data_IF_894818031905
#
_entry.id   IF_894818031905
#
_cell.length_a   1.000
_cell.length_b   1.000
_cell.length_c   1.000
_cell.angle_alpha   90.00
_cell.angle_beta   90.00
_cell.angle_gamma   90.00
#
_symmetry.space_group_name_H-M   'P 1'
#
loop_
_entity.id
_entity.type
_entity.pdbx_description
1 polymer ?
#
# COMPACT_ATOMS: atom_id res chain seq x y z
N UNK A 1 30.24 16.75 20.27
CA UNK A 1 29.25 16.44 19.07
C UNK A 1 27.74 15.57 20.13
N UNK A 2 26.64 16.02 19.48
CA UNK A 2 25.45 15.08 20.09
C UNK A 2 25.80 13.86 19.64
N UNK A 3 24.94 12.81 19.82
CA UNK A 3 24.92 11.65 19.42
C UNK A 3 23.86 11.84 18.46
N UNK A 4 24.30 10.88 16.99
CA UNK A 4 23.27 10.57 16.48
C UNK A 4 22.23 9.38 16.68
N UNK A 5 21.42 9.34 16.45
CA UNK A 5 20.24 8.90 16.96
C UNK A 5 19.93 8.01 15.57
N UNK A 6 19.40 6.89 14.70
CA UNK A 6 18.95 6.73 13.71
C UNK A 6 18.30 5.69 13.86
N UNK A 7 16.87 4.89 12.84
CA UNK A 7 16.72 3.12 12.63
C UNK A 7 17.28 2.98 11.69
N UNK A 8 18.21 1.82 11.42
CA UNK A 8 18.66 0.86 10.48
C UNK A 8 17.83 1.41 9.15
N UNK A 9 18.60 1.22 8.17
CA UNK A 9 18.30 1.74 6.63
C UNK A 9 17.85 3.35 6.43
N UNK A 10 18.19 4.01 7.69
CA UNK A 10 18.21 5.77 7.60
C UNK A 10 18.95 6.22 6.46
N UNK A 11 18.59 6.92 5.78
CA UNK A 11 19.62 7.93 4.46
C UNK A 11 20.32 9.23 5.14
N UNK A 12 21.33 9.50 5.58
CA UNK A 12 21.89 10.58 6.20
C UNK A 12 22.66 11.58 4.87
N UNK A 13 21.91 12.37 4.54
CA UNK A 13 22.76 13.74 4.01
C UNK A 13 22.91 14.67 4.61
N UNK A 14 24.37 14.99 4.16
CA UNK A 14 25.03 16.37 4.63
C UNK A 14 25.75 17.13 3.08
N UNK A 15 25.81 18.18 3.63
CA UNK A 15 26.51 19.41 2.81
C UNK A 15 27.32 19.46 3.83
N UNK A 16 28.47 20.24 2.84
CA UNK A 16 29.93 20.81 3.26
C UNK A 16 30.17 21.67 2.27
N UNK A 17 30.71 23.16 2.87
CA UNK A 17 30.90 24.47 2.36
C UNK A 17 32.61 24.36 2.90
N UNK A 18 33.52 24.22 1.53
CA UNK A 18 35.10 24.32 2.06
C UNK A 18 35.88 24.84 0.81
N UNK A 19 37.36 25.80 1.34
CA UNK A 19 37.92 25.57 -0.06
C UNK A 19 38.99 25.13 0.40
N UNK A 20 39.37 23.61 0.71
CA UNK A 20 40.23 22.95 1.07
C UNK A 20 40.13 21.79 0.00
N UNK A 21 38.75 22.14 -0.55
CA UNK A 21 38.64 20.32 -1.87
C UNK A 21 37.64 19.46 -1.24
N UNK A 22 37.04 18.55 -1.67
CA UNK A 22 36.37 17.63 -1.15
C UNK A 22 36.44 16.76 0.31
N UNK A 23 35.89 16.74 1.45
CA UNK A 23 35.82 16.00 2.75
C UNK A 23 35.26 14.90 1.83
N UNK A 24 35.74 13.78 3.13
CA UNK A 24 35.13 12.46 2.93
C UNK A 24 34.27 12.03 4.47
N UNK A 25 33.47 11.70 4.28
CA UNK A 25 32.36 10.79 5.59
C UNK A 25 33.03 9.33 5.81
N UNK A 26 33.21 8.93 6.73
CA UNK A 26 33.20 7.46 7.09
C UNK A 26 32.18 7.45 7.99
N UNK A 27 31.71 6.15 7.58
CA UNK A 27 30.62 5.59 8.22
C UNK A 27 31.28 3.88 8.27
N UNK A 28 31.25 3.46 9.57
CA UNK A 28 31.50 1.65 9.74
C UNK A 28 32.80 1.63 9.21
N UNK A 29 33.53 2.45 9.19
CA UNK A 29 34.75 2.07 8.50
C UNK A 29 35.22 2.12 7.12
N UNK A 30 33.94 2.47 6.28
CA UNK A 30 34.11 2.80 4.81
C UNK A 30 33.95 4.19 4.80
N UNK A 31 35.07 4.62 3.77
CA UNK A 31 35.26 6.15 3.27
C UNK A 31 33.93 6.85 2.12
N UNK A 32 33.16 7.32 2.05
CA UNK A 32 32.23 7.61 1.49
C UNK A 32 32.84 9.67 0.91
N UNK A 33 32.84 9.71 -0.08
CA UNK A 33 33.60 10.84 -0.72
C UNK A 33 32.53 11.59 -0.94
N UNK A 34 32.73 12.89 -0.59
CA UNK A 34 31.35 14.30 -1.23
C UNK A 34 31.91 13.95 -2.49
N UNK A 35 30.92 14.47 -2.79
CA UNK A 35 30.19 14.73 -4.61
C UNK A 35 30.44 16.43 -4.77
N UNK A 36 30.80 16.86 -5.68
CA UNK A 36 30.65 18.15 -5.78
C UNK A 36 29.49 18.55 -6.47
N UNK A 37 28.80 19.62 -6.11
CA UNK A 37 27.90 20.65 -6.11
C UNK A 37 28.26 21.66 -7.20
N UNK A 38 27.24 21.83 -7.70
CA UNK A 38 27.52 23.12 -9.28
C UNK A 38 27.89 24.49 -8.61
N UNK A 39 27.81 24.70 -7.03
CA UNK A 39 28.14 25.70 -6.34
C UNK A 39 29.72 26.04 -6.10
N UNK A 40 30.45 26.75 -6.29
CA UNK A 40 32.03 26.68 -5.56
C UNK A 40 32.41 25.76 -4.49
N UNK A 41 33.14 25.59 -4.07
CA UNK A 41 33.26 25.10 -3.18
C UNK A 41 32.30 24.53 -1.98
N UNK A 42 30.98 23.63 -2.71
CA UNK A 42 29.87 23.19 -2.14
C UNK A 42 29.88 21.63 -2.62
N UNK A 43 29.89 20.65 -1.46
CA UNK A 43 29.83 19.55 -1.70
C UNK A 43 28.58 18.70 -1.05
N UNK A 44 28.48 17.22 -1.17
CA UNK A 44 27.04 16.41 -0.94
C UNK A 44 27.44 15.24 -0.93
N UNK A 45 26.96 14.64 0.37
CA UNK A 45 27.21 13.20 0.76
C UNK A 45 25.73 12.63 0.85
N UNK A 46 24.82 11.44 0.30
CA UNK A 46 24.24 10.56 0.82
C UNK A 46 24.72 9.24 1.04
N UNK A 47 24.24 8.84 2.23
CA UNK A 47 24.53 7.16 2.27
C UNK A 47 23.58 6.51 3.54
N UNK A 48 23.33 5.33 3.30
CA UNK A 48 22.46 4.56 3.95
C UNK A 48 23.24 3.96 5.26
N UNK A 49 22.61 4.19 6.19
CA UNK A 49 22.97 3.98 7.93
C UNK A 49 22.50 2.54 8.40
N UNK A 50 23.64 1.46 8.22
CA UNK A 50 22.99 0.18 8.30
C UNK A 50 23.70 -0.41 9.53
N UNK A 51 24.83 0.55 9.78
CA UNK A 51 25.74 -0.12 10.92
C UNK A 51 26.67 1.30 11.39
N UNK A 52 27.90 0.68 12.57
CA UNK A 52 28.36 1.82 12.76
C UNK A 52 28.46 2.61 14.36
N UNK A 53 29.52 2.33 14.92
CA UNK A 53 29.39 3.33 15.97
C UNK A 53 29.70 4.99 16.00
N UNK A 54 30.29 5.30 15.16
CA UNK A 54 30.77 6.75 15.06
C UNK A 54 30.44 7.32 13.00
N UNK A 55 30.21 8.58 12.86
CA UNK A 55 29.84 8.88 11.79
C UNK A 55 31.22 9.94 12.05
N UNK A 56 32.20 10.08 10.45
CA UNK A 56 33.36 10.70 11.29
C UNK A 56 33.57 11.46 9.75
N UNK A 57 33.90 13.05 10.17
CA UNK A 57 34.07 13.78 8.67
C UNK A 57 35.64 14.15 8.80
N UNK A 58 35.80 13.82 7.83
CA UNK A 58 37.37 14.31 7.41
C UNK A 58 37.86 15.48 6.42
N UNK A 59 39.01 16.24 6.24
CA UNK A 59 39.23 17.29 5.45
C UNK A 59 40.17 16.25 4.25
N UNK A 60 40.25 16.77 2.92
CA UNK A 60 41.36 15.64 2.12
C UNK A 60 42.61 15.17 2.64
N UNK A 61 43.38 15.99 3.74
CA UNK A 61 44.59 15.44 4.18
C UNK A 61 44.26 14.37 5.23
N UNK A 62 43.64 13.93 5.62
CA UNK A 62 42.77 13.09 6.24
C UNK A 62 42.68 13.72 8.20
N UNK A 63 42.52 15.36 8.25
CA UNK A 63 42.31 15.26 9.51
C UNK A 63 41.12 15.67 9.79
N UNK A 64 40.83 14.99 11.09
CA UNK A 64 39.35 14.52 11.69
C UNK A 64 38.33 16.13 11.64
N UNK A 65 37.47 16.46 11.33
CA UNK A 65 37.00 17.86 11.53
C UNK A 65 35.93 17.51 12.62
N UNK A 66 35.11 16.51 12.11
CA UNK A 66 34.11 15.94 13.54
C UNK A 66 33.87 14.39 13.59
N UNK A 67 33.46 14.50 14.55
CA UNK A 67 32.85 12.71 14.98
C UNK A 67 31.98 12.76 15.71
N UNK A 68 30.66 12.35 15.32
CA UNK A 68 29.72 12.09 15.54
C UNK A 68 29.04 10.80 16.50
N UNK A 69 29.11 10.05 17.72
CA UNK A 69 29.00 8.80 18.18
C UNK A 69 27.65 8.32 17.34
N UNK A 70 27.46 7.26 16.80
CA UNK A 70 26.28 6.89 16.12
C UNK A 70 25.19 5.45 16.97
N UNK A 71 24.41 5.48 16.99
CA UNK A 71 23.71 4.73 17.55
C UNK A 71 22.09 4.01 16.55
N UNK A 72 22.33 2.91 15.88
CA UNK A 72 21.44 2.39 15.08
C UNK A 72 20.36 1.41 16.02
N UNK A 73 19.31 2.11 15.70
CA UNK A 73 18.22 1.28 16.43
C UNK A 73 17.28 0.74 15.70
N UNK A 74 16.75 -0.76 15.81
CA UNK A 74 16.12 -1.97 14.89
C UNK A 74 14.69 -0.19 14.74
N UNK A 75 14.45 -0.61 13.69
CA UNK A 75 12.81 -0.53 13.19
C UNK A 75 11.96 -1.50 13.28
N UNK A 76 10.88 -1.49 13.51
CA UNK A 76 10.04 -2.44 13.51
C UNK A 76 8.85 -2.27 12.67
N UNK A 77 8.30 -3.29 11.96
CA UNK A 77 7.22 -3.70 11.03
C UNK A 77 6.09 -2.87 11.28
N UNK A 78 5.28 -1.97 10.35
CA UNK A 78 4.28 -1.66 10.51
C UNK A 78 3.42 -2.14 10.88
N UNK A 79 2.20 -1.89 11.59
CA UNK A 79 1.09 -2.70 11.89
C UNK A 79 -0.17 -1.63 11.68
N UNK A 80 -1.24 -3.12 11.33
CA UNK A 80 -2.30 -2.40 11.08
C UNK A 80 -3.40 -3.29 11.05
N UNK A 81 -4.55 -2.69 11.68
CA UNK A 81 -5.52 -4.06 12.34
C UNK A 81 -6.88 -2.64 11.63
N UNK A 82 -8.43 -3.74 11.34
CA UNK A 82 -9.95 -3.16 11.53
C UNK A 82 -10.13 -3.13 13.26
N UNK A 83 -10.65 -1.75 13.31
CA UNK A 83 -11.09 -1.22 14.42
C UNK A 83 -12.54 -2.21 14.78
N UNK A 84 -13.26 -2.37 14.03
CA UNK A 84 -14.37 -3.27 14.10
C UNK A 84 -14.83 -4.15 12.77
N UNK A 85 -15.77 -5.05 12.56
CA UNK A 85 -16.36 -5.41 11.39
C UNK A 85 -17.03 -4.43 10.33
N UNK A 86 -16.52 -4.17 9.01
CA UNK A 86 -17.00 -3.41 8.20
C UNK A 86 -18.56 -3.03 8.54
N UNK A 87 -19.31 -1.98 8.30
CA UNK A 87 -20.53 -1.65 8.26
C UNK A 87 -20.95 -1.49 6.86
N UNK A 88 -22.14 -2.08 6.35
CA UNK A 88 -22.93 -1.33 5.02
C UNK A 88 -24.12 -0.52 5.09
N UNK A 89 -23.91 1.04 4.99
CA UNK A 89 -25.19 2.00 5.16
C UNK A 89 -26.22 1.36 4.47
N UNK A 90 -27.50 2.04 4.63
CA UNK A 90 -28.93 1.71 3.68
C UNK A 90 -28.42 2.19 2.17
N UNK A 91 -27.38 2.85 1.87
CA UNK A 91 -27.01 3.15 0.44
C UNK A 91 -26.15 2.17 -0.03
N UNK A 92 -25.58 1.05 0.22
CA UNK A 92 -24.80 0.30 0.36
C UNK A 92 -23.37 0.99 0.38
N UNK A 93 -23.11 1.77 0.80
CA UNK A 93 -21.61 2.67 1.12
C UNK A 93 -21.01 1.74 2.28
N UNK A 94 -19.54 1.19 2.18
CA UNK A 94 -19.24 0.28 2.76
C UNK A 94 -18.27 1.48 4.11
N UNK A 95 -18.16 1.23 5.16
CA UNK A 95 -17.33 1.91 6.60
C UNK A 95 -16.61 0.78 7.03
N UNK A 96 -15.16 1.32 6.39
CA UNK A 96 -14.07 0.64 7.26
C UNK A 96 -13.61 0.93 8.28
N UNK A 97 -13.30 0.95 9.40
CA UNK A 97 -12.90 1.58 10.61
C UNK A 97 -11.25 1.00 10.69
N UNK A 98 -10.09 1.55 10.54
CA UNK A 98 -9.13 0.93 10.53
C UNK A 98 -8.33 1.59 11.54
N UNK A 99 -6.98 0.73 12.13
CA UNK A 99 -5.67 1.50 12.59
C UNK A 99 -4.56 0.79 12.19
N UNK A 100 -3.79 2.05 11.81
CA UNK A 100 -2.08 1.82 11.64
C UNK A 100 -1.17 2.37 12.80
N UNK A 101 -0.12 1.56 12.75
CA UNK A 101 0.89 2.08 13.49
C UNK A 101 2.59 1.56 13.21
N UNK A 102 3.48 2.58 13.25
CA UNK A 102 4.65 2.71 12.80
C UNK A 102 5.50 3.44 13.89
N UNK A 103 6.59 3.16 14.39
CA UNK A 103 7.68 4.09 15.19
C UNK A 103 8.11 5.38 14.39
N UNK A 104 8.68 4.69 13.29
CA UNK A 104 9.01 6.01 12.13
C UNK A 104 8.60 6.92 11.31
N UNK A 105 7.13 5.79 11.01
CA UNK A 105 6.28 6.49 10.16
C UNK A 105 5.73 5.74 8.96
N UNK A 106 4.49 5.35 8.43
CA UNK A 106 3.62 4.99 7.36
C UNK A 106 3.89 5.99 6.25
N UNK A 107 4.41 4.88 5.14
CA UNK A 107 4.71 5.27 3.60
C UNK A 107 3.70 5.30 2.83
N UNK A 108 3.15 3.93 3.09
CA UNK A 108 1.82 3.17 1.96
C UNK A 108 0.45 2.30 3.03
N UNK A 109 -0.36 2.99 2.83
CA UNK A 109 -1.28 1.84 2.94
C UNK A 109 -2.60 2.03 1.95
N UNK A 110 -3.16 -0.03 2.06
CA UNK A 110 -3.96 -0.33 1.28
C UNK A 110 -4.76 -1.50 2.11
N UNK A 111 -6.43 -1.71 1.13
CA UNK A 111 -6.83 -2.50 1.43
C UNK A 111 -7.03 -3.50 0.43
N UNK A 112 -6.62 -4.80 0.59
CA UNK A 112 -6.92 -5.39 -0.29
C UNK A 112 -7.98 -6.52 0.08
N UNK A 113 -8.58 -6.85 -1.21
CA UNK A 113 -9.76 -7.44 -1.79
C UNK A 113 -9.38 -9.12 -2.06
N UNK A 114 -10.23 -9.67 -1.82
CA UNK A 114 -9.34 -11.03 -2.74
C UNK A 114 -11.01 -12.12 -2.72
N UNK A 115 -11.69 -12.81 -3.78
CA UNK A 115 -12.31 -13.54 -3.65
C UNK A 115 -12.34 -14.86 -2.60
N UNK A 116 -13.42 -15.08 -2.22
CA UNK A 116 -13.13 -16.36 -0.96
C UNK A 116 -13.25 -17.26 -1.77
N UNK A 117 -13.61 -17.43 -3.08
CA UNK A 117 -13.77 -18.92 -3.63
C UNK A 117 -13.29 -19.03 -5.22
N UNK A 118 -12.27 -18.27 -5.14
CA UNK A 118 -12.13 -18.52 -6.56
C UNK A 118 -10.37 -19.72 -6.53
N UNK A 119 -10.85 -19.86 -8.07
CA UNK A 119 -10.47 -21.28 -8.36
C UNK A 119 -8.77 -21.07 -8.23
N UNK A 120 -7.66 -21.68 -8.40
CA UNK A 120 -6.60 -21.15 -8.15
C UNK A 120 -5.97 -20.68 -9.62
N UNK A 121 -4.95 -20.04 -9.68
CA UNK A 121 -4.43 -19.02 -10.79
C UNK A 121 -4.56 -19.06 -12.31
N UNK A 122 -5.12 -18.27 -12.85
CA UNK A 122 -5.44 -18.27 -14.11
C UNK A 122 -6.49 -18.21 -14.38
N UNK A 123 -7.49 -17.72 -13.45
CA UNK A 123 -8.95 -16.57 -13.47
C UNK A 123 -8.74 -15.00 -13.46
N UNK A 124 -10.07 -14.38 -13.90
CA UNK A 124 -9.83 -13.35 -13.59
C UNK A 124 -10.46 -12.98 -12.47
N UNK A 125 -9.32 -13.01 -11.18
CA UNK A 125 -9.69 -13.02 -10.06
C UNK A 125 -8.02 -12.72 -9.19
N UNK A 126 -7.39 -12.48 -9.67
CA UNK A 126 -6.18 -11.37 -8.98
C UNK A 126 -6.88 -10.37 -7.69
N UNK A 127 -6.44 -10.20 -6.62
CA UNK A 127 -6.75 -9.24 -5.31
C UNK A 127 -6.47 -7.88 -6.28
N UNK A 128 -7.70 -7.29 -5.31
CA UNK A 128 -7.86 -5.61 -6.22
C UNK A 128 -7.78 -4.68 -4.84
N UNK A 129 -7.04 -4.14 -4.79
CA UNK A 129 -6.58 -3.12 -4.27
C UNK A 129 -6.65 -1.89 -4.06
N UNK A 130 -7.31 -1.25 -2.89
CA UNK A 130 -7.87 0.20 -2.16
C UNK A 130 -6.85 0.73 -1.86
N UNK A 131 -6.04 2.06 -2.09
CA UNK A 131 -5.55 2.85 -0.96
C UNK A 131 -6.28 3.48 -0.10
N UNK A 132 -5.99 3.27 1.12
CA UNK A 132 -5.95 4.07 2.33
C UNK A 132 -5.54 5.44 2.38
N UNK A 133 -6.28 6.90 2.39
CA UNK A 133 -5.62 7.75 2.68
C UNK A 133 -5.27 8.44 3.89
N UNK A 134 -3.78 8.61 3.82
CA UNK A 134 -2.87 8.71 4.64
C UNK A 134 -2.57 10.05 4.49
N UNK A 135 -1.76 10.93 5.34
CA UNK A 135 -1.42 11.74 5.87
C UNK A 135 0.61 11.19 5.63
N UNK A 136 1.08 12.55 5.14
CA UNK A 136 2.43 12.12 4.82
C UNK A 136 2.93 11.75 6.28
N UNK A 137 4.07 11.27 6.76
CA UNK A 137 5.06 10.54 7.76
C UNK A 137 3.94 10.68 9.21
N UNK A 138 2.91 9.94 8.73
CA UNK A 138 2.15 10.16 9.94
C UNK A 138 2.78 8.14 10.46
N UNK A 139 2.90 8.40 12.40
CA UNK A 139 3.47 7.29 13.31
C UNK A 139 2.47 6.21 13.41
N UNK A 140 1.04 7.18 13.81
CA UNK A 140 -0.45 6.52 14.13
C UNK A 140 -1.71 7.19 13.29
N UNK A 141 -2.33 6.47 12.53
CA UNK A 141 -3.70 6.69 11.91
C UNK A 141 -4.56 5.74 12.49
N UNK A 142 -5.89 6.59 12.73
CA UNK A 142 -7.17 5.94 13.12
C UNK A 142 -8.41 6.58 12.34
N UNK A 143 -8.46 5.90 11.20
CA UNK A 143 -9.26 6.63 10.41
C UNK A 143 -10.36 5.46 10.17
N UNK A 144 -11.58 6.03 8.83
CA UNK A 144 -12.62 5.26 8.29
C UNK A 144 -12.53 5.67 6.75
N UNK A 145 -12.35 4.48 6.29
CA UNK A 145 -12.08 4.45 4.45
C UNK A 145 -14.30 4.27 3.96
N UNK A 146 -14.78 5.31 3.51
CA UNK A 146 -15.87 5.26 2.68
C UNK A 146 -16.28 4.53 1.19
N UNK A 147 -16.29 3.28 1.10
CA UNK A 147 -16.47 3.15 -0.61
C UNK A 147 -17.81 2.34 -0.75
N UNK A 148 -18.18 2.81 -2.35
CA UNK A 148 -19.06 2.45 -2.69
C UNK A 148 -18.88 1.34 -3.42
N UNK A 149 -18.93 -0.32 -3.14
CA UNK A 149 -18.52 -1.49 -4.00
C UNK A 149 -19.78 -2.07 -4.92
N UNK A 150 -20.95 -1.44 -4.74
CA UNK A 150 -21.88 -2.31 -4.84
C UNK A 150 -22.11 -2.70 -6.46
N UNK A 151 -21.26 -1.76 -7.05
CA UNK A 151 -21.12 -1.75 -8.73
C UNK A 151 -19.52 -2.75 -8.85
N UNK A 152 -18.68 -3.00 -7.93
CA UNK A 152 -17.38 -3.83 -7.97
C UNK A 152 -17.54 -5.58 -8.90
N UNK A 153 -16.67 -6.14 -9.55
CA UNK A 153 -16.74 -6.97 -10.09
C UNK A 153 -16.69 -8.47 -9.19
N UNK A 154 -17.07 -8.19 -7.78
CA UNK A 154 -17.45 -9.33 -6.76
C UNK A 154 -18.66 -9.07 -6.02
N UNK A 155 -18.91 -7.97 -6.59
CA UNK A 155 -20.60 -7.25 -5.95
C UNK A 155 -21.27 -9.15 -5.47
N UNK A 156 -21.80 -8.74 -4.88
CA UNK A 156 -22.53 -9.91 -3.94
C UNK A 156 -21.89 -11.16 -3.64
N UNK A 157 -20.48 -10.85 -3.34
CA UNK A 157 -19.75 -12.13 -3.16
C UNK A 157 -18.96 -11.99 -1.52
N UNK A 158 -18.52 -13.11 -1.31
CA UNK A 158 -18.12 -12.84 -0.43
C UNK A 158 -16.27 -12.90 -0.63
N UNK A 159 -15.78 -12.04 -0.10
CA UNK A 159 -14.37 -11.44 -0.24
C UNK A 159 -13.41 -11.79 1.04
N UNK A 160 -12.47 -11.57 0.82
CA UNK A 160 -11.13 -11.67 2.07
C UNK A 160 -11.09 -10.02 2.02
N UNK A 161 -11.06 -9.20 2.86
CA UNK A 161 -10.66 -8.19 3.22
C UNK A 161 -8.92 -8.17 4.33
N UNK A 162 -7.95 -7.68 3.86
CA UNK A 162 -6.85 -7.74 4.26
C UNK A 162 -6.19 -6.02 4.30
N UNK A 163 -6.09 -5.28 5.48
CA UNK A 163 -5.15 -3.99 5.19
C UNK A 163 -3.57 -4.42 5.52
N UNK A 164 -2.98 -3.90 4.32
CA UNK A 164 -1.61 -3.86 4.47
C UNK A 164 -0.77 -2.45 3.98
N UNK A 165 0.32 -2.71 5.28
CA UNK A 165 0.54 -1.12 5.70
C UNK A 165 2.32 -1.62 5.06
N UNK A 166 3.45 -0.30 4.06
CA UNK A 166 4.56 -0.20 4.76
C UNK A 166 5.02 0.85 4.96
N UNK A 167 6.27 0.55 5.64
CA UNK A 167 6.88 1.84 5.72
C UNK A 167 8.02 2.69 4.89
N UNK A 168 9.01 3.55 5.08
CA UNK A 168 9.47 4.19 4.39
C UNK A 168 10.74 3.13 3.97
N UNK A 169 11.15 2.35 4.50
CA UNK A 169 12.65 1.69 4.56
C UNK A 169 11.97 -0.03 3.33
N UNK A 170 10.40 -0.26 3.37
CA UNK A 170 10.47 -1.10 2.57
C UNK A 170 9.48 -2.30 3.68
N UNK A 171 9.54 -2.07 4.69
CA UNK A 171 9.13 -3.25 5.60
C UNK A 171 7.59 -3.25 5.42
N UNK A 172 6.79 -4.35 5.66
CA UNK A 172 5.47 -4.38 5.58
C UNK A 172 4.74 -5.48 6.87
N UNK A 173 3.44 -4.32 7.39
CA UNK A 173 2.69 -5.06 8.07
C UNK A 173 1.20 -5.62 7.54
N UNK A 174 0.67 -6.70 7.96
CA UNK A 174 -0.68 -6.88 7.93
C UNK A 174 -1.89 -7.27 8.73
N UNK A 175 -3.16 -7.00 8.38
CA UNK A 175 -3.87 -7.04 9.89
C UNK A 175 -4.45 -8.40 9.34
N UNK A 176 -5.18 -9.33 10.37
CA UNK A 176 -5.83 -10.30 10.54
C UNK A 176 -6.96 -10.05 9.19
N UNK A 177 -6.90 -11.10 8.62
CA UNK A 177 -8.23 -10.81 7.52
C UNK A 177 -9.81 -11.53 8.19
N UNK A 178 -10.42 -10.88 6.92
CA UNK A 178 -12.16 -10.84 7.33
C UNK A 178 -12.60 -11.22 6.55
N UNK A 179 -13.63 -11.89 6.33
CA UNK A 179 -14.92 -12.61 5.34
C UNK A 179 -15.99 -11.49 5.20
N UNK A 180 -15.93 -10.72 4.55
CA UNK A 180 -17.02 -9.88 4.02
C UNK A 180 -18.14 -9.93 2.43
N UNK A 181 -19.55 -10.01 2.74
CA UNK A 181 -20.21 -10.41 1.84
C UNK A 181 -19.99 -8.76 1.22
N UNK A 182 -19.80 -8.49 -0.42
CA UNK A 182 -19.87 -7.30 -0.54
C UNK A 182 -21.05 -6.63 -0.91
N UNK A 183 -21.60 -5.61 -0.85
CA UNK A 183 -23.16 -5.52 -1.01
C UNK A 183 -23.20 -5.58 -2.56
N UNK A 184 -24.89 -5.48 -3.33
CA UNK A 184 -24.75 -5.37 -4.70
C UNK A 184 -26.53 -4.85 -4.98
N UNK A 185 -26.17 -3.76 -6.46
CA UNK A 185 -27.09 -3.55 -6.50
C UNK A 185 -28.59 -3.99 -7.16
N UNK A 186 -29.22 -3.76 -6.23
CA UNK A 186 -30.66 -4.71 -6.42
C UNK A 186 -31.64 -4.03 -7.92
N UNK A 187 -31.81 -4.97 -8.70
CA UNK A 187 -32.16 -4.35 -9.66
C UNK A 187 -33.82 -5.50 -9.61
N UNK A 188 -35.17 -3.92 -10.26
CA UNK A 188 -36.30 -5.08 -10.34
C UNK A 188 -36.43 -5.55 -11.23
N UNK A 189 -35.66 -5.15 -12.46
CA UNK A 189 -35.97 -5.45 -13.84
C UNK A 189 -35.17 -7.21 -14.51
N UNK A 190 -36.26 -7.91 -14.95
CA UNK A 190 -35.99 -9.74 -15.41
C UNK A 190 -34.47 -9.59 -15.48
N UNK A 191 -34.37 -9.23 -16.72
CA UNK A 191 -33.69 -8.99 -17.44
C UNK A 191 -32.26 -8.68 -16.46
N UNK A 192 -32.30 -7.34 -16.16
CA UNK A 192 -30.59 -7.23 -15.21
C UNK A 192 -30.83 -7.79 -14.42
N UNK A 193 -31.61 -8.44 -14.06
CA UNK A 193 -31.24 -9.84 -12.29
C UNK A 193 -30.58 -10.76 -13.48
N UNK A 194 -31.09 -11.28 -14.26
CA UNK A 194 -30.35 -12.72 -14.84
C UNK A 194 -29.37 -12.10 -15.40
N UNK A 195 -28.41 -10.88 -16.33
CA UNK A 195 -27.37 -10.35 -16.46
C UNK A 195 -26.20 -10.10 -15.39
N UNK A 196 -26.97 -9.83 -14.48
CA UNK A 196 -25.88 -9.86 -12.94
C UNK A 196 -25.85 -11.24 -12.98
N UNK A 197 -26.98 -12.31 -12.58
CA UNK A 197 -26.31 -14.22 -12.43
C UNK A 197 -25.64 -14.27 -13.05
N UNK A 198 -25.60 -14.58 -14.41
CA UNK A 198 -24.39 -14.67 -15.40
C UNK A 198 -23.37 -13.77 -15.38
N UNK A 199 -23.23 -13.02 -15.08
CA UNK A 199 -21.53 -12.05 -14.68
C UNK A 199 -21.09 -13.20 -13.89
N UNK A 200 -22.03 -13.40 -12.46
CA UNK A 200 -21.28 -14.00 -11.20
C UNK A 200 -21.11 -15.21 -11.56
N UNK A 201 -21.55 -16.11 -12.34
CA UNK A 201 -21.66 -17.53 -12.57
C UNK A 201 -20.20 -17.16 -13.29
N UNK A 202 -20.04 -16.25 -14.59
CA UNK A 202 -19.07 -16.30 -15.54
C UNK A 202 -17.53 -16.30 -14.66
N UNK A 203 -17.53 -14.82 -13.52
CA UNK A 203 -16.56 -14.60 -12.23
C UNK A 203 -15.93 -16.27 -11.45
N UNK A 204 -17.20 -16.81 -11.18
CA UNK A 204 -17.06 -17.90 -10.31
C UNK A 204 -16.47 -19.32 -10.86
N UNK A 205 -16.86 -19.58 -12.40
CA UNK A 205 -16.56 -20.56 -13.16
C UNK A 205 -16.26 -20.13 -14.79
N UNK A 206 -14.68 -19.48 -15.03
CA UNK A 206 -14.83 -18.72 -16.33
C UNK A 206 -14.50 -19.69 -17.65
N UNK A 207 -14.10 -21.22 -16.68
CA UNK A 207 -14.40 -21.92 -17.82
C UNK A 207 -15.42 -22.76 -18.58
N UNK A 208 -16.80 -22.04 -17.57
CA UNK A 208 -17.86 -22.18 -18.27
C UNK A 208 -18.69 -21.10 -19.28
N UNK A 209 -18.13 -21.03 -20.08
CA UNK A 209 -18.03 -18.90 -20.92
C UNK A 209 -19.20 -19.77 -21.77
N UNK A 210 -18.84 -20.55 -22.19
CA UNK A 210 -20.32 -21.43 -23.37
C UNK A 210 -21.86 -21.15 -22.91
N UNK A 211 -21.89 -21.74 -22.26
CA UNK A 211 -23.51 -21.76 -21.30
C UNK A 211 -23.76 -20.13 -21.25
N UNK A 212 -22.99 -20.08 -20.47
CA UNK A 212 -23.25 -18.46 -20.51
C UNK A 212 -23.66 -17.33 -21.10
N UNK A 213 -22.90 -17.49 -22.52
CA UNK A 213 -23.06 -17.01 -23.44
C UNK A 213 -24.54 -17.33 -24.20
N UNK A 214 -24.41 -18.57 -23.88
CA UNK A 214 -25.70 -18.85 -24.46
C UNK A 214 -27.18 -18.41 -23.75
N UNK A 215 -26.90 -18.32 -22.49
CA UNK A 215 -27.90 -18.00 -21.85
C UNK A 215 -27.64 -16.21 -22.34
N UNK A 216 -27.21 -15.68 -21.80
CA UNK A 216 -27.06 -14.19 -22.35
C UNK A 216 -27.36 -13.91 -23.68
N UNK A 217 -27.17 -14.51 -24.42
CA UNK A 217 -27.66 -14.48 -26.21
C UNK A 217 -29.25 -14.59 -26.30
N UNK A 218 -29.59 -15.80 -25.30
CA UNK A 218 -31.25 -15.99 -25.09
C UNK A 218 -31.93 -14.47 -24.32
N UNK A 219 -30.96 -14.04 -23.38
CA UNK A 219 -31.93 -13.08 -22.72
C UNK A 219 -31.98 -11.36 -23.80
N UNK A 220 -30.70 -11.15 -24.63
CA UNK A 220 -30.90 -10.53 -25.85
C UNK A 220 -32.01 -10.52 -26.71
N UNK A 221 -32.18 -11.83 -27.03
CA UNK A 221 -33.02 -11.92 -28.08
C UNK A 221 -34.86 -11.72 -27.23
N UNK A 222 -35.00 -12.09 -25.77
CA UNK A 222 -36.23 -11.94 -25.31
C UNK A 222 -36.23 -10.67 -25.27
N UNK A 223 -34.93 -9.23 -25.16
CA UNK A 223 -35.42 -8.25 -24.47
C UNK A 223 -36.11 -7.31 -25.48
N UNK A 224 -36.47 -7.76 -26.29
CA UNK A 224 -37.65 -6.77 -27.89
C UNK A 224 -39.29 -7.46 -27.53
N UNK A 225 -39.59 -8.92 -26.54
CA UNK A 225 -40.18 -9.12 -25.63
C UNK A 225 -41.14 -8.21 -24.63
N UNK A 226 -39.95 -7.14 -23.87
CA UNK A 226 -39.83 -5.88 -22.57
C UNK A 226 -40.23 -5.13 -22.98
N UNK A 227 -39.99 -4.82 -23.80
CA UNK A 227 -39.78 -2.85 -24.54
C UNK A 227 -41.28 -2.38 -24.70
N UNK A 228 -42.20 -3.11 -24.67
CA UNK A 228 -43.70 -3.36 -24.90
C UNK A 228 -44.18 -2.65 -23.51
N UNK A 229 -43.82 -2.54 -22.52
CA UNK A 229 -44.62 -2.56 -21.00
C UNK A 229 -43.94 -1.09 -20.07
N UNK A 230 -44.18 -0.20 -20.93
CA UNK A 230 -44.45 1.05 -20.14
C UNK A 230 -45.48 1.36 -19.45
#
# INVERSE_FOLDING_TARGET
LDEIVAPAGSILKAVAETAKGAPALSVDGETIPFEALESINAYAVETELTGGEAVILTETDGIILAEWPLVIVPDAPPTASFVDTPAISGTGIIRFNYKLGDDYGIAHGKLNLTPKDSEPPGGYGDADSIPLPLPANVQTAASALFRDLTAHRWAGRTVKLQLEVSDGIGQTGQSKSLNFLLPERQFEHPIARAIISARKELDAQPRKRGPIASTISKLLRASDAYDGSA
#
